data_IF_900054419190
#
_entry.id   IF_900054419190
#
_cell.length_a   1.000
_cell.length_b   1.000
_cell.length_c   1.000
_cell.angle_alpha   90.00
_cell.angle_beta   90.00
_cell.angle_gamma   90.00
#
_symmetry.space_group_name_H-M   'P 1'
#
loop_
_entity.id
_entity.type
_entity.pdbx_description
1 polymer ?
#
# COMPACT_ATOMS: atom_id res chain seq x y z
N UNK A 1 -6.52 5.36 3.49
CA UNK A 1 -5.75 4.88 2.93
C UNK A 1 -4.61 6.48 2.97
N UNK A 2 -3.48 5.51 2.46
CA UNK A 2 -1.87 6.60 2.17
C UNK A 2 -1.39 6.07 1.63
N UNK A 3 -0.56 7.38 0.76
CA UNK A 3 0.10 7.07 -0.34
C UNK A 3 1.29 8.30 -0.19
N UNK A 4 2.30 7.83 -0.20
CA UNK A 4 3.78 8.68 -0.30
C UNK A 4 4.82 8.33 -1.06
N UNK A 5 5.46 9.18 -1.77
CA UNK A 5 6.55 9.40 -2.79
C UNK A 5 7.69 8.91 -2.03
N UNK A 6 8.72 8.24 -2.56
CA UNK A 6 9.23 7.57 -1.76
C UNK A 6 10.92 7.55 -2.49
N UNK A 7 11.99 7.70 -1.83
CA UNK A 7 13.34 7.97 -2.27
C UNK A 7 13.76 6.04 -2.46
N UNK A 8 14.01 5.42 -3.27
CA UNK A 8 14.32 4.29 -3.31
C UNK A 8 14.39 3.55 -4.10
N UNK A 9 14.26 1.77 -4.37
CA UNK A 9 13.88 0.87 -5.72
C UNK A 9 12.58 1.69 -5.72
N UNK A 10 11.42 1.51 -4.82
CA UNK A 10 10.40 1.69 -5.80
C UNK A 10 10.18 3.50 -5.78
N UNK A 11 9.62 3.96 -6.24
CA UNK A 11 8.81 5.47 -6.63
C UNK A 11 7.68 5.38 -5.60
N UNK A 12 6.59 4.64 -5.16
CA UNK A 12 5.81 4.89 -3.95
C UNK A 12 5.57 4.00 -3.31
N UNK A 13 4.85 4.20 -2.21
CA UNK A 13 4.29 3.37 -1.12
C UNK A 13 2.48 3.92 -1.13
N UNK A 14 2.25 2.61 -1.13
CA UNK A 14 0.72 2.63 -1.11
C UNK A 14 0.10 1.68 0.39
N UNK A 15 -0.27 2.25 1.23
CA UNK A 15 -1.36 1.75 2.15
C UNK A 15 -2.33 1.59 1.90
N UNK A 16 -2.85 0.71 1.69
CA UNK A 16 -4.36 0.03 1.74
C UNK A 16 -5.08 -0.85 2.29
N UNK A 17 -6.63 -0.53 2.57
CA UNK A 17 -7.13 -1.49 3.51
C UNK A 17 -8.22 -2.33 2.59
N UNK A 18 -8.31 -3.86 1.97
CA UNK A 18 -8.92 -3.68 1.70
C UNK A 18 -9.94 -5.37 2.15
N UNK A 19 -11.01 -5.23 1.60
CA UNK A 19 -12.22 -6.74 2.29
C UNK A 19 -11.46 -8.32 2.54
N UNK A 20 -10.01 -8.64 1.51
CA UNK A 20 -9.75 -9.17 2.04
C UNK A 20 -8.68 -10.27 0.35
N UNK A 21 -8.01 -11.20 0.58
CA UNK A 21 -7.24 -11.38 -0.53
C UNK A 21 -7.64 -11.43 -2.36
N UNK A 22 -8.75 -11.74 -2.44
CA UNK A 22 -9.70 -11.65 -3.94
C UNK A 22 -9.69 -9.83 -4.21
N UNK A 23 -9.85 -9.36 -3.24
CA UNK A 23 -10.22 -7.54 -3.25
C UNK A 23 -9.13 -7.04 -3.85
N UNK A 24 -7.68 -7.94 -3.12
CA UNK A 24 -6.28 -7.13 -3.18
C UNK A 24 -5.86 -7.27 -4.41
N UNK A 25 -6.43 -8.64 -4.96
CA UNK A 25 -5.88 -8.78 -6.39
C UNK A 25 -6.42 -8.18 -7.73
N UNK A 26 -7.87 -7.64 -7.28
CA UNK A 26 -8.36 -7.13 -8.24
C UNK A 26 -7.60 -5.42 -8.36
N UNK A 27 -7.27 -4.92 -7.06
CA UNK A 27 -7.15 -3.65 -6.49
C UNK A 27 -5.85 -3.65 -7.55
N UNK A 28 -4.71 -5.11 -6.82
CA UNK A 28 -2.95 -4.86 -7.84
C UNK A 28 -3.25 -4.71 -9.49
N UNK A 29 -4.50 -5.64 -10.13
CA UNK A 29 -4.51 -5.60 -11.42
C UNK A 29 -4.86 -4.43 -12.04
N UNK A 30 -5.92 -3.43 -11.56
CA UNK A 30 -6.33 -2.37 -11.44
C UNK A 30 -5.26 -0.93 -11.22
N UNK A 31 -4.40 -1.43 -10.38
CA UNK A 31 -3.28 0.05 -10.29
C UNK A 31 -2.26 -0.70 -11.79
N UNK A 32 -1.97 -1.88 -12.13
CA UNK A 32 -0.66 -2.42 -13.58
C UNK A 32 -1.75 -1.85 -14.45
N UNK A 33 -2.91 -1.76 -15.15
CA UNK A 33 -3.56 -1.40 -16.22
C UNK A 33 -3.20 0.02 -16.01
N UNK A 34 -3.72 0.88 -14.91
CA UNK A 34 -3.66 2.49 -14.91
C UNK A 34 -2.28 3.17 -14.64
N UNK A 35 -1.30 2.59 -14.54
CA UNK A 35 -0.47 2.77 -14.45
C UNK A 35 0.85 2.50 -14.82
N UNK A 36 0.54 1.15 -15.51
CA UNK A 36 1.80 0.41 -15.90
C UNK A 36 3.33 0.14 -15.46
N UNK A 37 2.90 0.10 -13.97
CA UNK A 37 3.80 -0.12 -12.62
C UNK A 37 3.90 -1.43 -12.27
N UNK A 38 5.05 -1.56 -11.85
CA UNK A 38 5.20 -2.93 -11.20
C UNK A 38 4.69 -2.88 -9.56
N UNK A 39 4.46 -4.30 -9.20
CA UNK A 39 4.15 -3.42 -7.64
C UNK A 39 4.79 -5.23 -6.56
N UNK A 40 5.10 -4.63 -5.63
CA UNK A 40 6.08 -5.51 -4.57
C UNK A 40 4.74 -5.20 -3.57
N UNK A 41 4.00 -6.35 -2.97
CA UNK A 41 3.35 -6.05 -2.11
C UNK A 41 3.54 -6.63 -0.78
N UNK A 42 3.10 -6.46 0.42
CA UNK A 42 3.23 -6.75 1.58
C UNK A 42 2.10 -6.67 2.57
N UNK A 43 1.76 -7.80 2.64
CA UNK A 43 0.17 -8.01 3.82
C UNK A 43 0.65 -7.77 5.07
N UNK A 44 -0.06 -6.68 6.13
CA UNK A 44 0.11 -6.16 7.43
C UNK A 44 -0.95 -7.68 8.33
N UNK A 45 -0.05 -8.57 9.04
CA UNK A 45 -0.75 -9.28 9.65
C UNK A 45 -1.22 -8.72 10.87
N UNK A 46 -0.67 -7.82 12.06
CA UNK A 46 -0.97 -7.19 12.54
C UNK A 46 -0.39 -5.87 12.55
N UNK A 47 -1.72 -4.91 12.99
CA UNK A 47 -1.32 -3.37 13.16
C UNK A 47 -1.22 -2.82 15.13
N UNK A 48 -0.16 -2.31 15.53
CA UNK A 48 0.28 -2.32 16.93
C UNK A 48 -0.07 -1.37 17.08
N UNK A 49 0.56 -0.14 16.36
CA UNK A 49 -0.14 1.51 16.62
C UNK A 49 -0.15 1.68 14.94
N UNK A 50 -0.70 2.70 15.07
CA UNK A 50 -0.51 3.82 13.81
C UNK A 50 -1.75 5.54 13.62
N UNK A 51 -0.96 5.93 13.13
CA UNK A 51 -0.98 7.52 13.11
C UNK A 51 -1.10 8.23 14.31
N UNK A 52 0.07 7.28 15.53
CA UNK A 52 0.37 8.00 16.47
C UNK A 52 0.95 9.61 16.98
N UNK A 53 0.33 10.34 17.16
CA UNK A 53 1.02 11.88 17.02
C UNK A 53 2.16 11.78 18.25
N UNK A 54 2.97 11.97 17.61
CA UNK A 54 4.45 12.38 18.06
C UNK A 54 4.01 13.74 19.02
N UNK A 55 4.13 13.37 20.41
CA UNK A 55 4.31 14.43 20.99
C UNK A 55 6.05 14.85 21.70
N UNK A 56 5.85 16.30 20.93
CA UNK A 56 7.52 16.53 20.79
C UNK A 56 7.87 16.41 22.91
#
# INVERSE_FOLDING_TARGET
>A
EECHSVAGEDSFLLKVRVAGPSALEALIRDLRRRASVSTRTTVVLQTFYEARPHRP
#
